data_IF_949341132455
#
_entry.id   IF_949341132455
#
_cell.length_a   1.000
_cell.length_b   1.000
_cell.length_c   1.000
_cell.angle_alpha   90.00
_cell.angle_beta   90.00
_cell.angle_gamma   90.00
#
_symmetry.space_group_name_H-M   'P 1'
#
loop_
_entity.id
_entity.type
_entity.pdbx_description
1 polymer ?
#
# COMPACT_ATOMS: atom_id res chain seq x y z
N UNK A 1 6.92 5.19 1.08
CA UNK A 1 6.89 6.58 0.98
C UNK A 1 5.37 7.14 2.33
N UNK A 2 5.84 7.78 2.79
CA UNK A 2 4.70 8.86 3.42
C UNK A 2 3.59 9.54 2.62
N UNK A 3 2.36 9.62 3.11
CA UNK A 3 1.52 9.98 2.09
C UNK A 3 -0.46 10.35 2.55
N UNK A 4 -0.93 10.81 0.91
CA UNK A 4 -2.27 10.87 1.57
C UNK A 4 -3.14 9.35 1.84
N UNK A 5 -2.20 8.49 1.22
CA UNK A 5 -2.81 7.17 0.76
C UNK A 5 -2.76 6.64 2.69
N UNK A 6 -1.76 6.77 3.64
CA UNK A 6 -1.18 6.64 4.36
C UNK A 6 -1.94 7.36 5.77
N UNK A 7 -3.68 6.80 5.99
CA UNK A 7 -4.42 7.37 6.79
C UNK A 7 -4.79 6.42 8.12
N UNK A 8 -4.46 5.68 8.04
CA UNK A 8 -4.08 4.67 9.39
C UNK A 8 -4.64 5.08 10.58
N UNK A 9 -5.29 4.79 11.58
CA UNK A 9 -5.53 5.95 13.07
C UNK A 9 -5.94 7.11 13.18
N UNK A 10 -6.55 7.46 11.96
CA UNK A 10 -6.68 8.59 12.41
C UNK A 10 -8.69 9.17 12.24
N UNK A 11 -9.02 9.61 13.01
CA UNK A 11 -10.66 9.84 13.38
C UNK A 11 -11.30 11.10 12.41
N UNK A 12 -12.56 10.98 12.17
CA UNK A 12 -13.18 12.11 12.35
C UNK A 12 -13.39 12.15 10.46
N UNK A 13 -13.90 10.90 9.99
CA UNK A 13 -14.06 10.02 9.14
C UNK A 13 -15.91 9.39 9.04
N UNK A 14 -16.55 9.83 10.20
CA UNK A 14 -17.81 9.59 10.00
C UNK A 14 -18.20 7.86 10.87
N UNK A 15 -19.40 8.15 10.63
CA UNK A 15 -19.63 6.67 10.62
C UNK A 15 -19.89 6.09 9.48
N UNK A 16 -19.40 4.69 9.36
CA UNK A 16 -19.18 3.79 8.26
C UNK A 16 -20.73 3.18 7.70
N UNK A 17 -20.86 2.94 6.78
CA UNK A 17 -22.40 3.14 6.23
C UNK A 17 -22.41 1.60 5.65
N UNK A 18 -22.75 0.49 5.94
CA UNK A 18 -22.57 -0.67 5.78
C UNK A 18 -24.42 -0.77 4.82
N UNK A 19 -24.11 -0.98 3.43
CA UNK A 19 -25.19 -1.17 3.09
C UNK A 19 -25.02 -3.07 2.14
N UNK A 20 -26.03 -3.89 2.59
CA UNK A 20 -26.03 -5.20 1.94
C UNK A 20 -26.20 -5.43 1.23
N UNK A 21 -26.91 -4.36 0.18
CA UNK A 21 -27.10 -4.32 -1.32
C UNK A 21 -26.10 -3.67 -1.80
N UNK A 22 -25.26 -2.45 -1.50
CA UNK A 22 -24.27 -1.58 -2.05
C UNK A 22 -23.74 -1.97 -2.69
N UNK A 23 -23.87 -1.03 -4.35
CA UNK A 23 -23.22 -2.18 -5.48
C UNK A 23 -21.48 -1.89 -5.91
N UNK A 24 -20.83 -2.55 -5.68
CA UNK A 24 -19.65 -2.70 -5.67
C UNK A 24 -18.95 -1.60 -7.26
N UNK A 25 -19.91 -1.78 -8.24
CA UNK A 25 -19.35 -0.55 -8.84
C UNK A 25 -20.35 -0.01 -9.32
N UNK A 26 -20.60 1.36 -9.77
CA UNK A 26 -21.29 2.35 -9.38
C UNK A 26 -21.98 2.76 -11.26
N UNK A 27 -20.70 2.61 -11.78
CA UNK A 27 -20.64 2.38 -13.78
C UNK A 27 -20.10 1.68 -14.17
N UNK A 28 -20.23 1.32 -15.41
CA UNK A 28 -19.49 0.46 -16.36
C UNK A 28 -18.28 0.77 -16.47
N UNK A 29 -17.30 1.66 -16.70
CA UNK A 29 -16.43 1.90 -16.39
C UNK A 29 -15.55 1.66 -16.01
N UNK A 30 -16.38 1.40 -14.47
CA UNK A 30 -15.26 0.91 -13.30
C UNK A 30 -15.16 -0.55 -13.17
N UNK A 31 -16.26 -1.19 -13.52
CA UNK A 31 -15.69 -2.77 -14.29
C UNK A 31 -14.65 -3.65 -15.13
N UNK A 32 -14.59 -2.25 -15.78
CA UNK A 32 -13.35 -2.37 -16.95
C UNK A 32 -12.14 -1.93 -16.27
N UNK A 33 -11.99 -0.72 -15.35
CA UNK A 33 -11.01 -0.77 -15.07
C UNK A 33 -10.59 -1.95 -14.13
N UNK A 34 -11.22 -2.10 -13.10
CA UNK A 34 -11.25 -3.51 -12.53
C UNK A 34 -10.35 -4.77 -13.07
N UNK A 35 -11.52 -5.24 -14.19
CA UNK A 35 -10.88 -5.83 -15.56
C UNK A 35 -9.45 -6.19 -16.09
N UNK A 36 -9.32 -4.68 -16.34
CA UNK A 36 -7.72 -4.07 -17.01
C UNK A 36 -6.66 -4.77 -16.34
N UNK A 37 -6.75 -3.99 -15.11
CA UNK A 37 -5.50 -4.30 -14.19
C UNK A 37 -5.47 -5.63 -13.68
N UNK A 38 -6.59 -6.29 -13.42
CA UNK A 38 -6.91 -7.89 -12.99
C UNK A 38 -5.56 -8.29 -13.80
N UNK A 39 -6.18 -7.94 -15.41
CA UNK A 39 -5.79 -8.84 -16.57
C UNK A 39 -4.10 -8.03 -16.61
N UNK A 40 -3.42 -7.22 -16.57
CA UNK A 40 -2.39 -6.49 -16.65
C UNK A 40 -1.54 -7.21 -15.56
N UNK A 41 -1.86 -7.40 -14.01
CA UNK A 41 -1.08 -8.33 -13.01
C UNK A 41 -0.85 -9.74 -14.06
N UNK A 42 -2.36 -10.26 -14.21
CA UNK A 42 -1.72 -11.34 -14.64
C UNK A 42 -1.07 -12.00 -15.81
N UNK A 43 -1.14 -11.17 -16.56
CA UNK A 43 -0.14 -11.14 -18.12
C UNK A 43 1.29 -10.96 -17.51
N UNK A 44 1.64 -9.77 -16.10
CA UNK A 44 2.72 -9.80 -16.22
C UNK A 44 2.86 -8.23 -16.31
N UNK A 45 2.62 -7.69 -16.95
CA UNK A 45 2.67 -6.24 -16.98
C UNK A 45 3.41 -5.44 -16.25
N UNK A 46 2.82 -5.32 -14.89
CA UNK A 46 3.12 -4.79 -13.63
C UNK A 46 2.56 -5.84 -12.43
N UNK A 47 3.50 -5.97 -11.53
CA UNK A 47 2.83 -6.57 -9.91
C UNK A 47 1.61 -5.78 -9.28
N UNK A 48 1.75 -6.02 -8.29
CA UNK A 48 0.32 -5.57 -7.03
C UNK A 48 1.34 -4.44 -6.44
N UNK A 49 2.49 -4.39 -6.63
CA UNK A 49 3.31 -3.42 -5.52
C UNK A 49 3.77 -2.27 -6.19
N UNK A 50 4.05 -2.47 -7.26
CA UNK A 50 3.88 -2.18 -8.53
C UNK A 50 3.21 -1.12 -8.97
N UNK A 51 1.38 -1.72 -8.41
CA UNK A 51 -0.07 -1.12 -8.79
C UNK A 51 -0.40 0.15 -7.75
N UNK A 52 -0.29 -0.25 -6.71
CA UNK A 52 -0.55 -0.22 -5.25
C UNK A 52 0.77 1.26 -5.21
N UNK A 53 2.05 1.38 -5.82
CA UNK A 53 2.94 2.39 -5.13
C UNK A 53 2.81 3.34 -6.65
N UNK A 54 1.90 3.31 -7.54
CA UNK A 54 1.60 3.42 -8.87
C UNK A 54 0.00 4.79 -8.36
N UNK A 55 -0.37 3.93 -7.36
CA UNK A 55 -1.90 5.13 -6.72
C UNK A 55 -0.76 5.72 -5.92
N UNK A 56 -0.56 5.70 -4.86
CA UNK A 56 0.37 6.55 -3.52
C UNK A 56 1.04 7.86 -3.99
N UNK A 57 1.78 7.71 -5.49
CA UNK A 57 2.18 8.88 -6.17
C UNK A 57 1.16 9.48 -6.56
N UNK A 58 0.06 9.28 -6.94
CA UNK A 58 -0.72 10.65 -7.30
C UNK A 58 -0.20 11.99 -6.25
N UNK A 59 -0.56 12.89 -7.07
CA UNK A 59 -0.92 14.29 -7.09
C UNK A 59 -1.85 14.09 -5.85
N UNK A 60 -1.72 14.77 -4.45
CA UNK A 60 -2.25 14.67 -3.34
C UNK A 60 -3.34 14.93 -3.15
N UNK A 61 -3.44 16.43 -3.93
CA UNK A 61 -5.04 17.06 -4.12
C UNK A 61 -5.82 15.92 -5.29
N UNK A 62 -5.65 15.40 -6.20
CA UNK A 62 -6.06 14.83 -7.21
C UNK A 62 -6.06 13.39 -6.45
N UNK A 63 -5.35 12.81 -5.72
CA UNK A 63 -5.79 11.48 -4.97
C UNK A 63 -7.26 11.97 -3.70
N UNK A 64 -7.02 13.21 -3.22
CA UNK A 64 -8.11 13.26 -1.93
C UNK A 64 -9.65 13.51 -2.91
N UNK A 65 -9.44 13.85 -3.96
CA UNK A 65 -10.68 14.58 -4.83
C UNK A 65 -11.38 13.16 -5.66
N UNK A 66 -10.29 12.21 -6.27
CA UNK A 66 -10.51 10.93 -6.49
C UNK A 66 -11.26 9.94 -5.43
N UNK A 67 -12.52 9.06 -7.09
CA UNK A 67 -13.08 8.30 -6.16
C UNK A 67 -12.05 7.33 -6.52
N UNK A 68 -12.38 5.61 -5.89
CA UNK A 68 -11.68 4.34 -5.66
C UNK A 68 -11.04 4.36 -7.41
N UNK A 69 -12.17 4.02 -8.36
CA UNK A 69 -11.87 3.54 -9.31
C UNK A 69 -11.32 4.66 -10.31
N UNK A 70 -11.07 5.83 -10.19
CA UNK A 70 -10.56 6.85 -10.58
C UNK A 70 -8.86 6.64 -10.37
N UNK A 71 -8.88 6.50 -8.85
CA UNK A 71 -7.26 6.06 -8.54
C UNK A 71 -7.02 5.26 -9.06
N UNK A 72 -7.61 3.95 -9.06
CA UNK A 72 -7.51 2.64 -9.79
C UNK A 72 -7.00 3.20 -11.25
N UNK A 73 -7.43 3.82 -11.59
CA UNK A 73 -7.78 4.18 -13.35
C UNK A 73 -6.32 5.09 -13.67
N UNK A 74 -5.94 6.05 -12.98
CA UNK A 74 -4.56 6.71 -12.83
C UNK A 74 -3.24 6.04 -12.42
N UNK A 75 -3.08 5.06 -11.80
CA UNK A 75 -2.48 3.79 -11.13
C UNK A 75 -2.32 3.29 -12.70
N UNK A 76 -3.31 2.16 -12.90
CA UNK A 76 -3.33 1.95 -14.04
C UNK A 76 -2.69 2.49 -15.81
N UNK A 77 -3.56 3.48 -16.13
CA UNK A 77 -3.03 4.34 -16.54
C UNK A 77 -1.13 4.77 -16.71
N UNK A 78 -0.75 5.32 -15.35
CA UNK A 78 0.84 5.48 -15.36
C UNK A 78 0.97 4.26 -15.60
N UNK A 79 0.82 3.24 -14.81
CA UNK A 79 1.72 1.89 -14.96
C UNK A 79 2.01 1.59 -16.43
N UNK A 80 1.10 2.12 -17.53
CA UNK A 80 0.73 1.36 -19.11
C UNK A 80 1.74 2.21 -19.58
N UNK A 81 1.67 3.57 -19.17
CA UNK A 81 3.21 4.45 -20.08
C UNK A 81 4.32 4.16 -19.31
N UNK A 82 4.56 4.04 -18.61
CA UNK A 82 5.78 3.79 -17.89
C UNK A 82 6.69 2.48 -18.05
N UNK A 83 4.87 1.50 -18.50
CA UNK A 83 5.79 0.24 -19.50
C UNK A 83 6.09 0.49 -20.69
N UNK A 84 5.76 1.04 -21.50
CA UNK A 84 5.56 1.39 -23.23
C UNK A 84 4.09 0.89 -23.62
N UNK A 85 3.74 0.80 -22.86
CA UNK A 85 2.21 0.26 -23.91
C UNK A 85 1.74 1.03 -24.74
N UNK A 86 1.38 2.23 -24.47
CA UNK A 86 1.18 3.47 -24.67
C UNK A 86 2.26 4.94 -24.37
N UNK A 87 2.32 6.01 -25.22
CA UNK A 87 2.47 7.31 -24.79
C UNK A 87 1.43 7.86 -24.01
N UNK A 88 2.20 8.81 -23.25
CA UNK A 88 0.80 9.98 -22.50
C UNK A 88 -0.14 10.65 -23.69
N UNK A 89 0.82 10.82 -24.48
CA UNK A 89 0.41 12.13 -25.76
C UNK A 89 -0.65 10.98 -26.42
N UNK A 90 -1.11 9.56 -26.90
CA UNK A 90 -1.92 8.92 -27.45
C UNK A 90 -2.72 8.56 -26.25
N UNK A 91 -2.44 8.74 -25.31
CA UNK A 91 -3.88 8.32 -24.36
C UNK A 91 -4.36 9.80 -23.71
N UNK A 92 -3.83 11.03 -24.30
CA UNK A 92 -4.01 12.32 -23.97
C UNK A 92 -5.35 12.85 -25.27
N UNK A 93 -4.41 12.46 -26.18
CA UNK A 93 -5.74 12.36 -27.44
C UNK A 93 -6.62 11.71 -27.78
N UNK A 94 -6.43 10.26 -27.12
CA UNK A 94 -7.57 9.62 -27.31
C UNK A 94 -8.65 10.06 -26.38
N UNK A 95 -7.85 10.29 -24.69
CA UNK A 95 -9.04 10.91 -24.34
C UNK A 95 -9.68 12.49 -24.63
N UNK A 96 -9.24 13.00 -25.29
CA UNK A 96 -9.66 14.56 -25.73
C UNK A 96 -9.54 15.41 -24.43
N UNK A 97 -8.04 15.29 -23.92
CA UNK A 97 -7.85 15.94 -22.70
C UNK A 97 -6.73 15.72 -21.96
N UNK A 98 -6.12 16.29 -21.26
CA UNK A 98 -5.09 16.07 -20.37
C UNK A 98 -5.78 14.79 -19.41
N UNK A 99 -4.29 14.03 -18.92
CA UNK A 99 -4.84 12.85 -18.27
C UNK A 99 -3.48 12.83 -17.08
N UNK A 100 -4.03 12.79 -15.88
CA UNK A 100 -2.94 13.14 -15.05
C UNK A 100 -2.32 11.99 -14.35
N UNK A 101 -1.65 11.58 -14.78
CA UNK A 101 -0.25 10.67 -14.23
C UNK A 101 -0.25 10.89 -12.85
N UNK A 102 0.57 9.71 -12.39
CA UNK A 102 1.34 9.51 -10.93
C UNK A 102 2.92 10.19 -10.83
N UNK A 103 3.24 10.91 -10.17
CA UNK A 103 4.49 11.53 -9.99
C UNK A 103 5.39 10.29 -10.05
N UNK A 104 6.44 11.00 -10.67
CA UNK A 104 8.05 10.16 -10.92
C UNK A 104 8.06 9.01 -9.52
N UNK A 105 8.32 7.86 -9.94
CA UNK A 105 9.17 7.03 -8.95
C UNK A 105 10.10 6.81 -8.00
N UNK A 106 10.63 7.30 -6.69
CA UNK A 106 11.63 7.27 -5.92
C UNK A 106 12.09 5.90 -6.22
N UNK A 107 13.41 6.30 -5.25
CA UNK A 107 13.93 5.05 -5.15
C UNK A 107 13.54 3.93 -4.03
N UNK A 108 13.71 2.69 -4.67
CA UNK A 108 12.87 1.33 -4.17
C UNK A 108 14.65 0.99 -2.57
N UNK A 109 13.90 -0.15 -1.94
CA UNK A 109 15.07 -0.26 -1.24
C UNK A 109 14.87 -2.08 -0.96
N UNK A 110 15.97 -2.63 -0.78
CA UNK A 110 16.19 -3.90 -0.43
C UNK A 110 15.55 -4.52 1.03
N UNK A 111 15.42 -5.99 1.16
CA UNK A 111 15.42 -6.34 2.68
C UNK A 111 16.58 -5.67 3.39
N UNK A 112 16.45 -5.34 4.87
CA UNK A 112 17.37 -5.43 6.05
C UNK A 112 18.10 -6.41 6.12
N UNK A 113 19.70 -5.70 6.07
CA UNK A 113 20.51 -6.90 6.60
C UNK A 113 20.43 -7.59 7.75
N UNK A 114 20.31 -6.94 8.50
CA UNK A 114 20.08 -7.26 10.24
C UNK A 114 18.87 -7.57 10.65
N UNK A 115 18.04 -8.12 9.79
CA UNK A 115 16.90 -8.61 9.98
C UNK A 115 17.04 -10.05 10.66
N UNK A 116 15.79 -10.64 11.72
CA UNK A 116 15.69 -11.80 12.32
C UNK A 116 14.32 -12.42 12.30
N UNK A 117 14.80 -13.97 12.00
CA UNK A 117 13.33 -14.36 12.29
C UNK A 117 12.69 -14.54 13.89
N UNK A 118 11.21 -14.31 13.79
CA UNK A 118 10.06 -14.12 15.18
C UNK A 118 9.84 -15.34 15.05
N UNK A 119 9.36 -15.92 16.26
CA UNK A 119 8.13 -16.75 17.02
C UNK A 119 7.08 -15.93 17.79
N UNK A 120 6.02 -16.95 17.76
CA UNK A 120 4.43 -16.20 18.46
C UNK A 120 4.72 -16.11 19.55
N UNK A 121 4.92 -14.55 20.16
CA UNK A 121 5.29 -14.58 21.56
C UNK A 121 6.34 -13.61 21.71
N UNK A 122 7.03 -13.68 20.65
CA UNK A 122 8.26 -12.58 20.40
C UNK A 122 7.77 -10.73 20.62
N UNK A 123 8.27 -10.25 21.19
CA UNK A 123 8.34 -8.70 21.67
C UNK A 123 8.92 -7.95 20.60
N UNK A 124 8.00 -6.77 19.59
CA UNK A 124 9.00 -6.50 18.58
C UNK A 124 8.62 -5.08 18.58
N UNK A 125 8.99 -4.68 17.87
CA UNK A 125 9.38 -2.66 17.48
C UNK A 125 9.03 -2.69 16.15
N UNK A 126 8.19 -1.95 15.67
CA UNK A 126 8.09 -1.63 14.26
C UNK A 126 9.17 -0.65 14.23
N UNK A 127 10.40 -1.10 12.67
CA UNK A 127 11.51 0.55 12.64
C UNK A 127 10.90 1.76 12.72
N UNK A 128 11.95 3.04 12.64
CA UNK A 128 11.12 4.42 12.65
C UNK A 128 12.02 4.67 11.83
N UNK A 129 11.25 4.28 10.16
CA UNK A 129 12.15 4.78 9.10
C UNK A 129 11.58 5.28 8.07
N UNK A 130 11.82 6.93 7.61
CA UNK A 130 11.17 7.08 6.68
C UNK A 130 11.54 6.33 4.85
N UNK A 131 10.76 6.09 4.18
CA UNK A 131 11.08 4.96 2.91
C UNK A 131 10.45 6.29 2.14
N UNK A 132 11.23 6.83 0.73
CA UNK A 132 10.58 7.73 -0.44
C UNK A 132 9.72 6.58 -0.98
N UNK A 133 10.38 5.32 -1.55
CA UNK A 133 10.01 4.29 -2.58
C UNK A 133 8.00 3.72 -1.63
N UNK A 134 8.12 2.44 -2.08
CA UNK A 134 6.65 1.67 -1.95
C UNK A 134 7.31 1.82 -0.28
N UNK A 135 6.18 1.25 0.56
CA UNK A 135 6.72 0.85 2.14
C UNK A 135 5.18 0.20 2.49
N UNK A 136 5.16 -0.77 3.02
CA UNK A 136 4.09 -1.87 3.66
C UNK A 136 3.49 -1.73 5.02
N UNK A 137 4.65 -0.78 5.95
CA UNK A 137 4.03 -0.45 7.34
C UNK A 137 3.45 0.55 7.33
N UNK A 138 2.39 0.57 8.01
CA UNK A 138 1.82 1.95 8.04
C UNK A 138 2.65 2.99 9.55
N UNK A 139 1.81 4.47 9.12
CA UNK A 139 2.63 4.84 9.80
C UNK A 139 2.32 5.02 11.29
N UNK A 140 1.53 4.93 11.36
CA UNK A 140 0.85 4.90 13.28
C UNK A 140 1.51 3.70 13.98
N UNK A 141 2.10 2.56 12.75
CA UNK A 141 2.62 1.56 14.31
C UNK A 141 4.20 1.70 14.39
N UNK A 142 5.01 2.33 13.60
CA UNK A 142 6.08 2.96 13.21
C UNK A 142 6.77 3.62 14.78
N UNK A 143 7.74 2.82 15.17
CA UNK A 143 8.50 2.92 16.17
C UNK A 143 7.54 2.78 17.67
N UNK A 144 6.51 1.94 17.48
CA UNK A 144 5.57 0.85 18.75
C UNK A 144 5.75 -0.12 18.61
N UNK A 145 5.92 -0.72 20.15
CA UNK A 145 6.39 -1.85 20.40
C UNK A 145 4.92 -3.26 20.19
N UNK A 146 5.13 -4.25 19.84
CA UNK A 146 3.58 -4.60 19.72
C UNK A 146 4.05 -6.84 20.33
N UNK A 147 3.48 -7.70 19.81
CA UNK A 147 3.65 -9.46 20.30
C UNK A 147 2.96 -9.60 18.96
N UNK A 148 4.20 -10.53 18.56
CA UNK A 148 3.94 -11.56 18.19
C UNK A 148 2.99 -12.64 18.00
N UNK A 149 1.91 -12.95 17.04
CA UNK A 149 0.50 -13.90 17.62
C UNK A 149 0.57 -14.17 16.37
N UNK A 150 0.76 -13.78 15.21
CA UNK A 150 1.17 -15.33 13.52
C UNK A 150 2.18 -14.88 13.21
N UNK A 151 1.63 -15.68 11.79
CA UNK A 151 3.50 -15.97 11.04
C UNK A 151 2.04 -16.11 9.59
N UNK A 152 2.52 -15.60 9.19
CA UNK A 152 2.16 -16.00 7.44
C UNK A 152 3.55 -16.65 6.11
N UNK A 153 3.11 -17.53 5.29
CA UNK A 153 4.48 -17.66 4.55
C UNK A 153 5.14 -16.33 3.75
N UNK A 154 6.14 -16.72 3.22
CA UNK A 154 7.40 -15.77 2.89
C UNK A 154 6.73 -15.26 1.40
N UNK A 155 6.67 -14.06 1.60
CA UNK A 155 6.09 -13.46 -0.35
C UNK A 155 7.45 -12.16 -0.57
N UNK A 156 6.93 -11.81 -1.98
CA UNK A 156 8.16 -10.67 -2.30
C UNK A 156 7.87 -9.59 -1.45
N UNK A 157 9.48 -9.23 -0.94
CA UNK A 157 9.36 -7.93 -0.20
C UNK A 157 9.22 -6.50 -0.91
N UNK A 158 7.93 -5.78 -0.60
CA UNK A 158 7.06 -5.00 -1.12
C UNK A 158 7.80 -3.32 -1.42
N UNK A 159 8.94 -3.39 -0.65
CA UNK A 159 10.16 -1.75 -1.31
C UNK A 159 10.84 -2.44 -1.62
N UNK A 160 11.03 -3.44 -2.54
CA UNK A 160 11.91 -3.75 -3.43
C UNK A 160 11.06 -4.57 -4.62
N UNK A 161 10.21 -5.04 -4.72
CA UNK A 161 9.10 -5.72 -5.70
C UNK A 161 8.26 -4.73 -6.54
N UNK A 162 8.11 -3.41 -5.56
CA UNK A 162 7.14 -2.60 -6.42
C UNK A 162 8.42 -1.87 -7.04
N UNK A 163 9.64 -1.57 -7.07
CA UNK A 163 10.83 -0.76 -7.96
C UNK A 163 11.65 -1.85 -9.07
N UNK A 164 11.06 -3.27 -8.91
CA UNK A 164 12.15 -3.67 -9.92
C UNK A 164 13.44 -4.76 -9.46
N UNK A 165 13.30 -4.09 -7.93
CA UNK A 165 15.04 -4.46 -7.52
C UNK A 165 14.85 -6.32 -6.90
N UNK A 166 15.97 -6.95 -7.15
CA UNK A 166 16.08 -8.06 -6.54
C UNK A 166 16.34 -8.20 -4.93
N UNK A 167 15.12 -9.07 -4.53
CA UNK A 167 15.10 -9.14 -2.72
C UNK A 167 14.84 -10.39 -2.28
N UNK A 168 14.86 -10.47 -1.32
CA UNK A 168 14.81 -12.25 -0.83
C UNK A 168 12.94 -12.34 -0.21
N UNK A 169 12.66 -13.17 -0.63
CA UNK A 169 10.91 -13.33 0.08
C UNK A 169 11.14 -13.31 1.31
N UNK A 170 10.55 -12.55 2.49
CA UNK A 170 10.47 -12.78 3.96
C UNK A 170 8.80 -12.83 4.54
N UNK A 171 8.84 -13.15 5.35
CA UNK A 171 7.65 -13.86 5.82
C UNK A 171 7.07 -12.51 6.39
N UNK A 172 5.52 -12.38 6.70
CA UNK A 172 4.81 -11.37 7.15
C UNK A 172 4.22 -11.72 8.68
N UNK A 173 4.86 -11.10 9.74
CA UNK A 173 4.04 -11.37 11.39
C UNK A 173 2.77 -11.04 11.02
N UNK A 174 1.93 -11.37 11.78
CA UNK A 174 0.36 -10.92 12.62
C UNK A 174 0.88 -10.16 13.57
N UNK A 175 1.16 -8.74 13.96
CA UNK A 175 1.96 -7.99 15.18
C UNK A 175 0.75 -7.54 15.95
N UNK A 176 0.46 -7.97 17.14
CA UNK A 176 -0.89 -7.17 18.14
C UNK A 176 0.22 -6.27 19.12
N UNK A 177 -1.11 -5.30 18.91
CA UNK A 177 -0.62 -3.54 19.58
C UNK A 177 -1.57 -3.48 20.48
N UNK A 178 -1.21 -2.46 21.66
CA UNK A 178 -2.63 -2.31 22.30
C UNK A 178 -2.78 -0.98 21.57
N UNK A 179 -4.16 -1.11 21.58
CA UNK A 179 -4.62 0.88 20.90
C UNK A 179 -4.44 1.62 21.79
N UNK A 180 -4.06 1.84 23.43
CA UNK A 180 -3.74 2.64 23.82
C UNK A 180 -1.97 3.16 23.48
N UNK A 181 -1.72 2.18 23.20
CA UNK A 181 0.34 2.56 22.98
C UNK A 181 0.22 3.17 21.19
N UNK A 182 -0.83 2.90 20.48
CA UNK A 182 -0.92 3.34 19.37
C UNK A 182 -1.41 4.62 19.22
N UNK A 183 -2.49 4.97 19.75
CA UNK A 183 -3.17 6.00 20.31
C UNK A 183 -3.69 6.70 21.81
N UNK A 184 -2.72 7.08 22.50
CA UNK A 184 -2.79 7.76 23.90
C UNK A 184 -4.52 7.70 24.36
N UNK A 185 -4.95 8.06 23.48
CA UNK A 185 -6.77 8.76 23.88
C UNK A 185 -7.82 7.82 22.83
N UNK A 186 -7.42 6.72 23.06
CA UNK A 186 -8.05 5.81 22.86
C UNK A 186 -8.81 4.82 23.97
N UNK A 187 -10.23 4.68 23.88
CA UNK A 187 -11.06 4.55 24.94
C UNK A 187 -11.44 3.38 25.32
N UNK A 188 -11.09 2.20 24.68
CA UNK A 188 -10.96 0.68 24.75
C UNK A 188 -10.00 0.12 24.58
N UNK A 189 -9.36 -0.75 25.56
CA UNK A 189 -8.76 -1.55 25.59
C UNK A 189 -8.43 -2.72 24.71
N UNK A 190 -8.67 -2.27 23.42
CA UNK A 190 -8.99 -3.18 22.26
C UNK A 190 -6.99 -4.18 21.65
N UNK A 191 -6.82 -4.55 21.07
CA UNK A 191 -5.61 -4.87 20.26
C UNK A 191 -5.98 -4.99 18.94
N UNK A 192 -4.96 -4.03 18.39
CA UNK A 192 -5.43 -3.79 16.70
C UNK A 192 -4.00 -4.40 16.13
N UNK A 193 -4.53 -5.52 15.29
CA UNK A 193 -3.33 -6.51 14.31
C UNK A 193 -3.00 -6.12 13.16
N UNK A 194 -1.80 -6.24 13.28
CA UNK A 194 -1.12 -5.61 12.01
C UNK A 194 -0.04 -6.85 11.00
N UNK A 195 -0.25 -6.62 9.89
CA UNK A 195 0.79 -7.69 9.26
C UNK A 195 1.83 -6.40 9.02
N UNK A 196 2.77 -7.25 9.29
CA UNK A 196 3.89 -6.53 8.89
C UNK A 196 5.55 -7.33 8.32
N UNK A 197 6.04 -7.04 7.51
CA UNK A 197 7.03 -7.69 7.01
C UNK A 197 8.32 -7.89 7.74
N UNK A 198 9.31 -9.03 7.54
CA UNK A 198 10.46 -9.03 8.59
C UNK A 198 11.31 -7.81 8.96
N UNK A 199 11.70 -7.09 7.29
CA UNK A 199 12.19 -6.33 7.51
C UNK A 199 11.78 -4.67 8.06
N UNK A 200 10.79 -5.06 8.90
CA UNK A 200 10.61 -3.51 9.39
C UNK A 200 10.16 -3.88 10.54
N UNK A 201 10.63 -5.05 11.20
CA UNK A 201 10.56 -5.47 12.88
C UNK A 201 12.06 -5.71 13.65
N UNK A 202 12.58 -5.21 14.77
CA UNK A 202 13.70 -5.38 15.36
C UNK A 202 13.00 -5.96 16.31
N UNK A 203 14.17 -7.20 17.34
CA UNK A 203 13.73 -7.91 18.25
C UNK A 203 13.65 -6.83 19.64
N UNK A 204 13.00 -6.67 20.56
CA UNK A 204 13.23 -6.35 22.11
C UNK A 204 12.92 -6.63 23.39
#
# INVERSE_FOLDING_TARGET
MDGMHDMGGRQGFGRMRFGPNAPVYHQDWERRVNALYSLAVRQGVFNMDEYRHAIERMEPRHYLAASYYERSLTGLATLCVEKGLFSKKELEQRGKGHFPLALTIGPGRVNAEDRERFQIGDKVMVRLEHVSGHVRAPGYVRGKCGVVVGISPPYPFPDAHAHGLSADDEPTYDVGFQAQALWPDAADPATVHVGIFESYLIKI
#
